data_IF_022125229486
#
_entry.id   IF_022125229486
#
_cell.length_a   1.000
_cell.length_b   1.000
_cell.length_c   1.000
_cell.angle_alpha   90.00
_cell.angle_beta   90.00
_cell.angle_gamma   90.00
#
_symmetry.space_group_name_H-M   'P 1'
#
loop_
_entity.id
_entity.type
_entity.pdbx_description
1 polymer ?
#
# COMPACT_ATOMS: atom_id res chain seq x y z
N UNK A 1 15.69 -15.22 35.46
CA UNK A 1 14.98 -15.17 34.20
C UNK A 1 15.73 -16.11 33.10
N UNK A 2 15.37 -17.16 33.16
CA UNK A 2 15.32 -18.34 32.43
C UNK A 2 14.96 -18.51 31.37
N UNK A 3 15.02 -19.93 30.82
CA UNK A 3 15.23 -20.37 29.40
C UNK A 3 13.28 -20.36 28.72
N UNK A 4 12.83 -19.98 29.56
CA UNK A 4 11.34 -20.18 29.61
C UNK A 4 11.09 -18.78 29.15
N UNK A 5 11.81 -17.26 29.46
CA UNK A 5 11.69 -16.30 29.41
C UNK A 5 11.61 -15.64 27.60
N UNK A 6 12.94 -16.65 27.17
CA UNK A 6 13.44 -16.28 26.10
C UNK A 6 12.55 -17.33 24.64
N UNK A 7 12.22 -18.27 25.13
CA UNK A 7 11.60 -18.37 24.18
C UNK A 7 10.03 -18.20 24.25
N UNK A 8 9.49 -17.11 25.02
CA UNK A 8 7.96 -16.34 25.37
C UNK A 8 8.65 -15.38 24.65
N UNK A 9 9.63 -14.74 24.56
CA UNK A 9 9.60 -13.12 23.84
C UNK A 9 10.12 -13.72 22.56
N UNK A 10 10.79 -14.67 22.30
CA UNK A 10 10.53 -15.24 20.94
C UNK A 10 9.69 -15.60 20.04
N UNK A 11 8.68 -15.99 20.64
CA UNK A 11 7.13 -16.37 20.40
C UNK A 11 6.28 -15.23 19.85
N UNK A 12 6.62 -14.30 20.64
CA UNK A 12 5.68 -12.76 20.69
C UNK A 12 6.28 -12.07 19.58
N UNK A 13 7.50 -11.96 19.38
CA UNK A 13 8.20 -11.26 18.73
C UNK A 13 8.16 -11.72 17.47
N UNK A 14 7.81 -13.03 16.85
CA UNK A 14 7.26 -13.86 15.69
C UNK A 14 6.06 -13.74 15.40
N UNK A 15 5.18 -13.56 16.47
CA UNK A 15 3.77 -13.09 16.36
C UNK A 15 3.74 -11.67 16.06
N UNK A 16 4.00 -10.88 16.23
CA UNK A 16 3.86 -9.73 16.17
C UNK A 16 4.64 -8.72 14.67
N UNK A 17 6.04 -9.73 14.23
CA UNK A 17 6.00 -9.67 13.27
C UNK A 17 5.40 -10.07 11.81
N UNK A 18 5.09 -11.32 12.34
CA UNK A 18 4.08 -11.94 11.38
C UNK A 18 2.42 -11.12 11.06
N UNK A 19 2.00 -10.91 12.44
CA UNK A 19 0.71 -9.86 12.07
C UNK A 19 1.15 -8.88 11.26
N UNK A 20 2.21 -8.10 11.46
CA UNK A 20 2.50 -6.92 10.48
C UNK A 20 2.75 -7.47 9.90
N UNK A 21 3.49 -8.46 8.78
CA UNK A 21 3.87 -8.79 7.49
C UNK A 21 2.28 -9.05 7.03
N UNK A 22 1.47 -10.02 7.43
CA UNK A 22 0.24 -9.94 6.54
C UNK A 22 -0.46 -8.57 6.31
N UNK A 23 -0.69 -7.70 7.45
CA UNK A 23 -1.28 -6.11 7.58
C UNK A 23 -0.50 -5.20 6.05
N UNK A 24 0.65 -5.79 6.07
CA UNK A 24 1.50 -5.04 4.65
C UNK A 24 1.09 -5.67 3.34
N UNK A 25 1.33 -6.60 3.08
CA UNK A 25 0.62 -7.60 1.84
C UNK A 25 -0.62 -7.21 1.71
N UNK A 26 -2.14 -6.85 2.99
CA UNK A 26 -2.32 -6.21 2.91
C UNK A 26 -2.76 -5.02 1.62
N UNK A 27 -1.95 -4.29 2.38
CA UNK A 27 -2.26 -2.83 1.73
C UNK A 27 -1.49 -2.54 0.39
N UNK A 28 -0.42 -3.81 0.15
CA UNK A 28 -0.37 -3.94 -1.22
C UNK A 28 -1.25 -4.17 -2.57
N UNK A 29 -2.11 -5.46 -1.84
CA UNK A 29 -3.06 -6.14 -2.04
C UNK A 29 -4.86 -5.52 -2.89
N UNK A 30 -4.29 -4.28 -1.94
CA UNK A 30 -5.72 -3.13 -1.96
C UNK A 30 -5.23 -1.90 -2.43
N UNK A 31 -3.73 -1.81 -2.81
CA UNK A 31 -2.81 -1.21 -4.04
C UNK A 31 -2.97 -1.67 -5.21
N UNK A 32 -2.90 -2.72 -5.36
CA UNK A 32 -2.85 -3.15 -6.26
C UNK A 32 -4.13 -3.64 -7.26
N UNK A 33 -5.29 -3.61 -6.25
CA UNK A 33 -6.51 -3.76 -6.66
C UNK A 33 -7.29 -2.40 -7.22
N UNK A 34 -7.03 -1.36 -6.26
CA UNK A 34 -7.53 0.08 -7.33
C UNK A 34 -6.59 -0.08 -8.41
N UNK A 35 -5.02 -0.13 -8.56
CA UNK A 35 -4.18 0.03 -9.87
C UNK A 35 -5.00 -0.90 -11.21
N UNK A 36 -5.92 -1.94 -10.41
CA UNK A 36 -6.64 -3.46 -11.56
C UNK A 36 -8.26 -2.37 -12.14
N UNK A 37 -8.50 -2.29 -11.24
CA UNK A 37 -9.78 -1.57 -11.52
C UNK A 37 -9.66 -0.24 -12.35
N UNK A 38 -8.53 0.99 -12.11
CA UNK A 38 -8.58 1.51 -13.00
C UNK A 38 -7.97 1.11 -14.40
N UNK A 39 -7.47 0.19 -14.75
CA UNK A 39 -6.63 -0.18 -15.96
C UNK A 39 -7.89 -1.51 -16.65
N UNK A 40 -8.25 -1.74 -15.89
CA UNK A 40 -9.86 -3.16 -16.04
C UNK A 40 -10.67 -2.18 -17.03
N UNK A 41 -11.25 -1.00 -15.84
CA UNK A 41 -12.06 -0.08 -16.67
C UNK A 41 -11.70 0.08 -17.83
N UNK A 42 -10.64 0.91 -18.30
CA UNK A 42 -9.87 1.78 -19.48
C UNK A 42 -9.84 0.18 -20.36
N UNK A 43 -9.63 -1.12 -20.15
CA UNK A 43 -9.79 -2.14 -21.28
C UNK A 43 -10.58 -2.43 -21.93
N UNK A 44 -11.82 -2.29 -20.95
CA UNK A 44 -13.14 -2.42 -20.93
C UNK A 44 -13.48 -1.69 -21.80
N UNK A 45 -13.90 -0.26 -21.56
CA UNK A 45 -13.65 1.33 -21.92
C UNK A 45 -12.80 1.27 -24.03
N UNK A 46 -11.95 0.66 -23.44
CA UNK A 46 -11.11 1.25 -24.94
C UNK A 46 -12.01 0.26 -26.11
N UNK A 47 -13.16 -0.03 -26.13
CA UNK A 47 -14.13 -0.72 -26.96
C UNK A 47 -15.42 0.21 -27.46
N UNK A 48 -15.14 1.38 -26.96
CA UNK A 48 -16.29 2.35 -26.94
C UNK A 48 -15.63 4.13 -27.15
N UNK A 49 -15.48 4.53 -28.16
CA UNK A 49 -14.89 5.85 -28.09
C UNK A 49 -14.89 6.90 -27.08
N UNK A 50 -13.85 7.19 -26.36
CA UNK A 50 -13.33 8.64 -26.15
C UNK A 50 -11.58 8.60 -25.81
N UNK A 51 -10.99 9.44 -26.35
CA UNK A 51 -9.54 9.48 -26.18
C UNK A 51 -9.14 10.78 -25.84
N UNK A 52 -9.40 10.78 -24.19
CA UNK A 52 -8.32 11.89 -23.75
C UNK A 52 -8.75 11.84 -22.05
N UNK A 53 -8.14 11.02 -21.14
CA UNK A 53 -7.97 10.65 -20.05
C UNK A 53 -6.29 11.04 -19.25
N UNK A 54 -6.15 12.08 -19.62
CA UNK A 54 -5.01 12.12 -18.67
C UNK A 54 -4.99 12.60 -17.40
N UNK A 55 -5.99 13.43 -16.53
CA UNK A 55 -6.14 13.96 -15.52
C UNK A 55 -6.96 13.15 -14.22
N UNK A 56 -7.62 12.26 -14.68
CA UNK A 56 -8.42 11.43 -13.78
C UNK A 56 -6.99 9.72 -13.29
N UNK A 57 -6.57 9.53 -14.68
CA UNK A 57 -5.93 8.32 -14.38
C UNK A 57 -4.73 8.65 -13.51
N UNK A 58 -4.14 9.66 -13.80
CA UNK A 58 -3.13 10.19 -13.17
C UNK A 58 -3.30 10.40 -11.41
N UNK A 59 -4.35 10.83 -10.63
CA UNK A 59 -4.81 11.11 -9.68
C UNK A 59 -5.00 10.25 -9.32
N UNK A 60 -5.79 8.61 -9.79
CA UNK A 60 -6.02 7.34 -9.20
C UNK A 60 -4.89 6.57 -9.58
N UNK A 61 -3.93 6.83 -10.29
CA UNK A 61 -2.55 6.15 -10.50
C UNK A 61 -1.65 6.74 -9.09
N UNK A 62 -1.84 7.69 -9.29
CA UNK A 62 -0.42 8.46 -8.02
C UNK A 62 -1.26 7.86 -6.89
N UNK A 63 -2.55 7.73 -6.53
CA UNK A 63 -3.02 7.48 -5.31
C UNK A 63 -3.10 5.54 -5.24
N UNK A 64 -2.92 5.04 -5.85
CA UNK A 64 -2.53 3.57 -5.90
C UNK A 64 -1.00 3.22 -5.88
N UNK A 65 -0.16 4.08 -6.52
CA UNK A 65 1.10 3.70 -5.82
C UNK A 65 1.65 4.20 -4.70
N UNK A 66 1.27 5.13 -4.19
CA UNK A 66 1.81 5.00 -2.82
C UNK A 66 1.23 4.28 -1.63
N UNK A 67 0.42 3.38 -1.49
CA UNK A 67 -0.09 2.08 -0.56
C UNK A 67 0.98 0.99 -0.92
N UNK A 68 0.78 0.91 -2.60
CA UNK A 68 1.97 -0.41 -2.86
C UNK A 68 3.32 -0.38 -2.71
N UNK A 69 4.13 1.07 -3.14
CA UNK A 69 5.28 1.58 -2.07
C UNK A 69 5.63 1.56 -1.09
N UNK A 70 4.83 1.96 -0.21
CA UNK A 70 4.86 1.76 1.22
C UNK A 70 4.64 0.49 1.65
N UNK A 71 4.05 -0.34 1.45
CA UNK A 71 3.50 -2.00 1.48
C UNK A 71 4.64 -2.65 1.19
N UNK A 72 5.49 -2.57 0.24
CA UNK A 72 6.52 -3.05 -0.33
C UNK A 72 8.09 -3.30 0.95
N UNK A 73 7.99 -1.49 1.29
CA UNK A 73 9.28 -1.40 1.66
C UNK A 73 8.80 -2.22 3.32
N UNK A 74 7.64 -2.03 4.12
CA UNK A 74 7.09 -2.95 5.00
C UNK A 74 7.47 -4.26 4.98
N UNK A 75 7.10 -4.68 3.63
CA UNK A 75 6.97 -6.64 3.85
C UNK A 75 8.23 -6.66 3.51
N UNK A 76 9.22 -5.74 2.97
CA UNK A 76 10.85 -6.72 3.16
C UNK A 76 11.38 -6.20 4.74
N UNK A 77 11.18 -4.87 5.16
CA UNK A 77 11.50 -5.08 6.73
C UNK A 77 10.90 -6.01 7.94
N UNK A 78 9.86 -6.76 7.27
CA UNK A 78 9.30 -7.76 8.44
C UNK A 78 9.43 -8.95 7.57
N UNK A 79 9.66 -8.95 6.43
CA UNK A 79 10.47 -10.48 6.07
C UNK A 79 11.82 -10.67 6.88
N UNK A 80 12.67 -9.83 6.71
CA UNK A 80 13.95 -9.54 7.19
C UNK A 80 14.25 -9.82 8.72
N UNK A 81 13.15 -9.34 9.32
CA UNK A 81 12.63 -9.54 10.90
C UNK A 81 12.62 -10.71 11.50
N UNK A 82 11.78 -11.51 10.25
CA UNK A 82 11.52 -12.51 10.85
C UNK A 82 12.25 -13.92 10.35
N UNK A 83 13.17 -13.42 9.27
CA UNK A 83 14.08 -14.15 8.69
C UNK A 83 15.65 -14.39 9.79
N UNK A 84 15.80 -13.36 10.18
CA UNK A 84 16.85 -13.01 11.31
C UNK A 84 16.21 -13.65 12.43
N UNK A 85 14.97 -14.11 12.90
CA UNK A 85 15.21 -14.48 14.05
C UNK A 85 14.80 -16.11 13.87
N UNK A 86 14.18 -16.58 12.33
CA UNK A 86 14.31 -18.36 12.16
C UNK A 86 16.19 -18.67 11.99
N UNK A 87 16.86 -17.75 11.02
CA UNK A 87 17.87 -18.46 10.90
C UNK A 87 19.56 -17.24 11.29
N UNK A 88 19.02 -16.44 12.62
CA UNK A 88 19.75 -15.86 13.08
C UNK A 88 21.55 -15.41 12.85
N UNK A 89 21.02 -15.38 11.87
CA UNK A 89 22.59 -14.42 11.13
C UNK A 89 23.01 -13.13 11.60
N UNK A 90 24.10 -12.82 11.72
CA UNK A 90 24.76 -11.63 11.88
C UNK A 90 24.33 -10.56 10.82
N UNK A 91 23.88 -11.03 9.68
CA UNK A 91 24.08 -10.36 8.11
C UNK A 91 22.35 -9.68 8.04
N UNK A 92 21.44 -10.77 8.81
CA UNK A 92 20.29 -10.49 8.31
C UNK A 92 19.92 -9.18 9.29
N UNK A 93 20.41 -9.76 10.79
CA UNK A 93 19.71 -8.34 12.14
C UNK A 93 20.39 -7.12 11.22
N UNK A 94 21.76 -7.00 11.18
CA UNK A 94 22.25 -5.84 10.21
C UNK A 94 21.22 -5.41 9.02
N UNK A 95 21.22 -5.72 8.09
CA UNK A 95 19.79 -5.65 7.16
C UNK A 95 18.64 -5.06 7.79
N UNK A 96 17.73 -6.45 8.77
CA UNK A 96 16.55 -5.91 9.17
C UNK A 96 16.63 -4.87 10.26
N UNK A 97 17.80 -4.19 10.70
CA UNK A 97 18.45 -2.65 11.56
C UNK A 97 18.01 -1.22 10.41
N UNK A 98 18.85 -1.76 9.13
CA UNK A 98 18.46 -0.85 8.30
C UNK A 98 17.31 -0.39 7.85
N UNK A 99 17.14 -1.66 7.30
CA UNK A 99 15.27 -1.52 6.80
C UNK A 99 14.47 -0.78 7.66
N UNK A 100 14.44 -1.22 8.94
CA UNK A 100 13.73 -0.65 10.01
C UNK A 100 13.86 0.83 10.26
N UNK A 101 15.01 1.03 10.81
CA UNK A 101 15.83 2.57 10.75
C UNK A 101 15.15 3.36 9.49
N UNK A 102 15.17 3.56 8.06
CA UNK A 102 14.86 3.66 6.92
C UNK A 102 13.13 3.78 7.20
N UNK A 103 12.74 2.91 7.84
CA UNK A 103 11.09 3.02 7.94
C UNK A 103 10.47 4.06 8.92
N UNK A 104 11.32 4.14 9.81
CA UNK A 104 10.93 5.09 11.19
C UNK A 104 11.46 6.67 10.20
N UNK A 105 12.71 6.90 9.94
CA UNK A 105 12.59 7.91 8.74
C UNK A 105 11.19 8.30 8.20
N UNK A 106 10.84 7.63 7.64
CA UNK A 106 9.84 7.69 6.21
C UNK A 106 8.73 7.82 7.19
N UNK A 107 8.38 7.30 8.48
CA UNK A 107 7.37 8.02 9.49
C UNK A 107 7.26 8.67 9.94
N UNK A 108 8.44 9.31 10.52
CA UNK A 108 9.02 11.07 11.10
C UNK A 108 9.02 11.78 9.63
N UNK A 109 9.43 11.74 8.45
CA UNK A 109 8.83 12.54 7.74
C UNK A 109 7.53 12.61 7.35
N UNK A 110 7.16 11.52 7.14
CA UNK A 110 4.60 11.54 7.43
C UNK A 110 4.35 12.42 8.16
N UNK A 111 5.05 12.30 9.65
CA UNK A 111 4.38 13.10 10.60
C UNK A 111 4.49 14.09 10.33
N UNK A 112 5.91 14.68 10.35
CA UNK A 112 6.36 16.30 10.62
C UNK A 112 5.71 17.20 9.69
N UNK A 113 5.69 16.59 8.12
CA UNK A 113 5.36 17.42 6.47
C UNK A 113 4.43 17.51 6.91
N UNK A 114 3.09 16.80 7.00
CA UNK A 114 1.90 17.43 7.05
C UNK A 114 1.39 18.30 8.79
N UNK A 115 2.17 18.24 9.75
CA UNK A 115 2.47 18.96 10.82
C UNK A 115 2.45 20.32 10.24
N UNK A 116 3.92 20.76 9.54
CA UNK A 116 4.35 21.80 9.17
C UNK A 116 3.56 22.52 8.26
N UNK A 117 2.71 21.63 7.13
CA UNK A 117 1.93 22.10 5.97
C UNK A 117 0.36 22.63 6.89
N UNK A 118 -0.09 21.86 8.19
CA UNK A 118 -1.22 22.05 8.33
C UNK A 118 -1.82 23.70 8.36
N UNK A 119 -1.12 24.44 9.06
CA UNK A 119 -1.80 25.97 8.83
C UNK A 119 -1.70 26.55 7.17
N UNK A 120 -0.69 25.42 6.49
CA UNK A 120 -1.06 26.29 4.68
C UNK A 120 -2.33 25.49 4.64
N UNK A 121 -2.33 24.48 4.58
CA UNK A 121 -3.77 23.61 4.07
C UNK A 121 -5.10 24.44 4.81
N UNK A 122 -4.94 24.78 5.94
CA UNK A 122 -6.20 25.50 6.70
C UNK A 122 -6.27 26.99 6.26
N UNK A 123 -5.20 27.93 5.52
CA UNK A 123 -5.79 29.18 5.05
C UNK A 123 -5.42 28.92 3.55
N UNK A 124 -5.24 28.21 3.12
CA UNK A 124 -5.39 27.85 1.53
C UNK A 124 -6.84 26.45 1.18
N UNK A 125 -7.24 26.35 1.81
CA UNK A 125 -7.98 24.83 1.65
C UNK A 125 -9.24 25.64 1.06
N UNK A 126 -9.94 26.86 2.14
CA UNK A 126 -10.64 27.31 1.08
C UNK A 126 -10.94 28.25 -0.12
N UNK A 127 -9.55 28.82 -0.54
CA UNK A 127 -9.27 29.62 -1.57
C UNK A 127 -9.30 28.18 -2.87
N UNK A 128 -8.77 27.69 -2.67
CA UNK A 128 -9.02 26.47 -3.44
C UNK A 128 -10.02 25.43 -3.67
N UNK A 129 -11.09 25.33 -2.73
CA UNK A 129 -12.44 24.77 -2.69
C UNK A 129 -13.21 25.94 -3.60
N UNK A 130 -13.31 26.65 -3.30
CA UNK A 130 -13.77 27.92 -3.89
C UNK A 130 -13.12 28.27 -5.69
N UNK A 131 -11.68 28.18 -5.64
CA UNK A 131 -11.49 28.27 -7.03
C UNK A 131 -11.90 26.77 -7.82
N UNK A 132 -11.39 25.86 -7.26
CA UNK A 132 -12.53 24.02 -7.99
C UNK A 132 -13.69 24.41 -8.19
N UNK A 133 -14.77 24.95 -7.72
CA UNK A 133 -15.84 25.25 -7.54
C UNK A 133 -16.34 26.84 -8.64
N UNK A 134 -15.60 27.08 -9.09
CA UNK A 134 -15.87 28.00 -9.93
C UNK A 134 -15.75 28.18 -11.51
N UNK A 135 -13.89 27.56 -11.73
CA UNK A 135 -13.63 27.52 -12.52
C UNK A 135 -13.16 25.64 -13.21
N UNK A 136 -13.43 24.61 -12.37
CA UNK A 136 -13.20 23.11 -13.03
C UNK A 136 -14.42 22.31 -12.68
N UNK A 137 -15.43 22.94 -12.01
CA UNK A 137 -16.66 21.90 -11.87
C UNK A 137 -17.61 22.26 -12.30
N UNK A 138 -18.22 20.68 -13.12
CA UNK A 138 -19.08 21.11 -14.48
C UNK A 138 -20.19 20.27 -14.20
N UNK A 139 -20.02 19.77 -13.23
CA UNK A 139 -21.21 18.48 -12.34
C UNK A 139 -21.18 17.43 -13.39
N UNK A 140 -22.33 16.36 -12.70
CA UNK A 140 -22.96 15.16 -12.92
C UNK A 140 -23.30 15.13 -14.89
N UNK A 141 -23.89 16.08 -15.41
CA UNK A 141 -24.23 15.79 -16.62
C UNK A 141 -24.09 15.96 -17.98
N UNK A 142 -22.68 15.82 -18.13
CA UNK A 142 -21.84 15.04 -19.59
C UNK A 142 -20.66 14.49 -19.20
N UNK A 143 -20.76 13.44 -19.62
CA UNK A 143 -19.48 12.32 -19.57
C UNK A 143 -18.16 12.73 -18.77
N UNK A 144 -18.47 11.71 -17.56
CA UNK A 144 -17.65 11.87 -16.34
C UNK A 144 -16.09 11.98 -16.55
N UNK A 145 -15.29 12.99 -17.44
CA UNK A 145 -14.49 13.07 -17.43
C UNK A 145 -13.27 13.72 -16.91
N UNK A 146 -14.41 14.59 -15.78
CA UNK A 146 -13.74 15.92 -15.43
C UNK A 146 -13.55 15.83 -13.80
N UNK A 147 -12.21 15.04 -13.86
CA UNK A 147 -11.66 14.68 -12.37
C UNK A 147 -12.27 15.50 -11.04
N UNK A 148 -11.82 16.84 -11.95
CA UNK A 148 -12.60 17.77 -10.16
C UNK A 148 -14.05 17.98 -10.21
N UNK A 149 -15.19 17.63 -11.21
CA UNK A 149 -16.75 17.49 -10.80
C UNK A 149 -16.33 16.03 -10.09
N UNK A 150 -16.00 15.22 -10.18
CA UNK A 150 -16.25 13.62 -10.10
C UNK A 150 -16.56 14.33 -8.81
N UNK A 151 -14.39 14.80 -7.99
CA UNK A 151 -14.71 15.18 -6.53
C UNK A 151 -15.11 16.16 -5.59
N UNK A 152 -15.69 16.71 -6.13
CA UNK A 152 -17.20 17.55 -5.38
C UNK A 152 -18.18 16.77 -5.87
N UNK A 153 -18.78 16.39 -6.72
CA UNK A 153 -19.96 14.87 -6.63
C UNK A 153 -19.99 14.26 -5.52
N UNK A 154 -18.32 13.30 -5.92
CA UNK A 154 -18.56 12.81 -4.41
C UNK A 154 -19.18 13.34 -2.86
N UNK A 155 -17.99 14.37 -3.08
CA UNK A 155 -17.89 15.13 -1.71
C UNK A 155 -18.97 15.61 -1.65
N UNK A 156 -19.91 15.81 -1.95
CA UNK A 156 -21.63 16.60 -2.01
C UNK A 156 -22.96 15.33 -1.66
N UNK A 157 -22.38 14.38 -2.32
CA UNK A 157 -23.05 12.71 -1.73
C UNK A 157 -22.36 12.40 -0.56
N UNK A 158 -21.46 12.40 -0.34
CA UNK A 158 -20.70 11.32 0.61
C UNK A 158 -20.80 12.84 2.12
N UNK A 159 -20.63 13.46 2.18
CA UNK A 159 -20.49 14.18 3.27
C UNK A 159 -21.88 15.76 3.13
N UNK A 160 -23.28 14.88 2.43
CA UNK A 160 -24.34 15.53 2.88
C UNK A 160 -24.26 17.06 2.40
N UNK A 161 -23.86 17.42 2.04
CA UNK A 161 -23.50 19.03 1.63
C UNK A 161 -24.25 19.35 0.28
N UNK A 162 -23.84 21.02 -0.18
CA UNK A 162 -24.03 21.43 -1.15
C UNK A 162 -23.15 22.53 -1.95
N UNK A 163 -22.17 23.08 -2.80
CA UNK A 163 -21.24 23.76 -2.52
C UNK A 163 -20.76 24.17 -1.80
N UNK A 164 -19.81 25.40 -1.60
CA UNK A 164 -18.99 26.14 -1.14
C UNK A 164 -19.30 26.25 0.23
N UNK A 165 -20.46 27.54 0.26
CA UNK A 165 -20.67 28.22 1.37
C UNK A 165 -22.85 27.77 1.56
N UNK A 166 -23.16 26.49 0.39
CA UNK A 166 -24.09 26.38 0.57
C UNK A 166 -24.87 26.60 -1.22
N UNK A 167 -25.80 25.69 -1.32
CA UNK A 167 -26.75 25.62 -2.26
C UNK A 167 -26.77 27.21 -3.17
N UNK A 168 -26.91 28.32 -2.37
CA UNK A 168 -27.02 30.02 -3.13
C UNK A 168 -25.34 29.67 -4.12
N UNK A 169 -24.27 28.65 -4.02
CA UNK A 169 -23.63 29.61 -4.67
C UNK A 169 -23.73 28.74 -6.37
N UNK A 170 -24.89 28.03 -6.39
CA UNK A 170 -25.70 27.71 -7.99
C UNK A 170 -26.37 28.46 -8.80
N UNK A 171 -26.79 29.79 -7.56
CA UNK A 171 -27.92 29.92 -8.03
C UNK A 171 -27.25 31.58 -8.69
N UNK A 172 -28.52 32.34 -9.40
CA UNK A 172 -28.30 32.92 -10.58
C UNK A 172 -27.67 34.29 -9.90
N UNK A 173 -28.20 34.74 -8.75
CA UNK A 173 -28.10 36.10 -7.75
C UNK A 173 -26.75 35.89 -7.37
N UNK A 174 -25.61 34.93 -7.16
CA UNK A 174 -24.42 34.64 -6.86
C UNK A 174 -23.05 34.16 -7.83
N UNK A 175 -23.81 34.55 -9.39
CA UNK A 175 -22.86 33.88 -10.21
C UNK A 175 -21.24 33.87 -10.15
N UNK A 176 -20.93 34.12 -9.49
CA UNK A 176 -19.38 34.30 -8.84
C UNK A 176 -18.76 32.54 -8.23
N UNK A 177 -19.25 31.94 -7.81
CA UNK A 177 -18.64 30.32 -7.14
C UNK A 177 -19.18 29.29 -7.70
N UNK A 178 -20.14 29.27 -8.78
CA UNK A 178 -20.35 27.88 -9.37
C UNK A 178 -20.28 28.38 -10.86
N UNK A 179 -19.33 29.62 -11.38
CA UNK A 179 -19.82 30.11 -12.63
C UNK A 179 -19.24 29.31 -13.33
N UNK A 180 -18.89 28.48 -14.01
CA UNK A 180 -18.21 27.27 -14.82
C UNK A 180 -19.46 26.49 -15.14
N UNK A 181 -19.95 25.90 -14.08
CA UNK A 181 -21.16 24.89 -13.71
C UNK A 181 -22.65 25.38 -14.29
N UNK A 182 -22.82 26.37 -13.84
CA UNK A 182 -23.80 27.60 -13.98
C UNK A 182 -24.12 28.37 -15.70
N UNK A 183 -23.05 28.48 -16.57
CA UNK A 183 -23.03 28.79 -17.47
C UNK A 183 -22.94 28.03 -18.86
N UNK A 184 -22.24 26.68 -18.34
CA UNK A 184 -21.54 26.04 -19.40
C UNK A 184 -21.98 24.66 -19.44
N UNK A 185 -23.27 24.57 -18.30
CA UNK A 185 -23.04 22.70 -18.05
C UNK A 185 -24.29 23.03 -17.66
N UNK A 186 -25.05 23.17 -17.26
CA UNK A 186 -26.71 23.55 -16.78
C UNK A 186 -27.76 22.74 -17.63
N UNK A 187 -27.61 21.58 -17.58
CA UNK A 187 -28.14 20.56 -18.16
C UNK A 187 -28.65 19.36 -17.29
N UNK A 188 -29.71 18.88 -17.49
CA UNK A 188 -30.06 18.06 -16.47
C UNK A 188 -31.59 17.00 -16.99
N UNK A 189 -31.45 15.43 -16.77
CA UNK A 189 -32.42 14.67 -17.85
C UNK A 189 -33.00 14.15 -16.65
N UNK A 190 -34.06 14.22 -16.88
CA UNK A 190 -34.90 13.00 -15.96
C UNK A 190 -36.24 12.88 -16.15
N UNK A 191 -36.69 11.47 -16.21
CA UNK A 191 -37.80 11.11 -16.20
C UNK A 191 -38.50 11.31 -17.98
N UNK A 192 -37.22 11.21 -18.73
CA UNK A 192 -37.32 11.88 -20.47
C UNK A 192 -37.44 13.19 -20.48
N UNK A 193 -37.51 14.04 -20.02
CA UNK A 193 -37.23 15.69 -19.81
C UNK A 193 -36.02 15.96 -19.69
N UNK A 194 -34.94 17.25 -20.39
CA UNK A 194 -34.32 17.39 -20.93
C UNK A 194 -34.27 19.30 -19.71
N UNK A 195 -33.99 19.31 -18.71
CA UNK A 195 -34.44 20.64 -17.70
C UNK A 195 -32.76 21.58 -18.68
N UNK A 196 -33.00 22.66 -18.44
CA UNK A 196 -31.54 23.74 -18.99
C UNK A 196 -31.82 24.61 -18.20
N UNK A 197 -30.97 25.62 -17.95
CA UNK A 197 -31.04 27.42 -17.90
C UNK A 197 -31.65 27.55 -16.39
N UNK A 198 -32.65 28.25 -16.41
CA UNK A 198 -33.18 28.76 -15.07
C UNK A 198 -33.90 27.47 -14.52
N UNK A 199 -34.81 26.38 -14.88
CA UNK A 199 -35.61 25.38 -14.53
C UNK A 199 -33.97 24.32 -13.94
N UNK A 200 -32.68 24.10 -13.66
CA UNK A 200 -31.79 23.45 -13.17
C UNK A 200 -30.94 24.14 -11.76
N UNK A 201 -31.59 24.45 -10.89
CA UNK A 201 -31.85 25.41 -9.93
C UNK A 201 -29.56 24.94 -9.56
N UNK A 202 -29.67 23.84 -9.20
CA UNK A 202 -28.40 23.42 -8.84
C UNK A 202 -28.02 21.64 -8.78
N UNK A 203 -26.86 21.55 -9.01
CA UNK A 203 -26.25 20.07 -9.57
C UNK A 203 -27.16 18.72 -8.87
N UNK A 204 -27.51 17.85 -9.26
CA UNK A 204 -28.22 16.59 -8.37
C UNK A 204 -26.84 15.92 -7.58
N UNK A 205 -25.68 16.76 -7.61
CA UNK A 205 -24.78 16.28 -6.10
C UNK A 205 -25.46 16.85 -5.08
N UNK A 206 -26.16 17.67 -4.95
CA UNK A 206 -26.91 18.20 -4.19
C UNK A 206 -27.85 17.87 -3.55
N UNK A 207 -28.63 16.69 -4.06
CA UNK A 207 -30.04 16.10 -3.81
C UNK A 207 -29.62 14.89 -3.03
N UNK A 208 -30.67 14.51 -2.45
CA UNK A 208 -30.32 13.30 -1.17
C UNK A 208 -30.55 11.90 -2.40
N UNK A 209 -29.37 11.18 -2.23
CA UNK A 209 -29.27 9.72 -2.22
C UNK A 209 -29.94 8.96 -1.59
N UNK A 210 -31.08 8.26 -2.30
CA UNK A 210 -31.50 7.11 -2.08
C UNK A 210 -29.98 5.52 -1.41
N UNK A 211 -29.27 5.51 -2.34
CA UNK A 211 -28.07 4.85 -2.29
C UNK A 211 -27.02 5.84 -2.79
N UNK A 212 -26.11 5.66 -1.61
CA UNK A 212 -24.50 6.13 -2.10
C UNK A 212 -23.67 5.82 -2.57
N UNK A 213 -23.87 4.11 -3.17
CA UNK A 213 -23.09 3.18 -3.83
C UNK A 213 -22.09 3.63 -5.01
N UNK A 214 -23.44 4.86 -5.79
CA UNK A 214 -23.04 5.42 -7.23
C UNK A 214 -21.43 5.95 -7.04
N UNK A 215 -20.79 6.84 -5.47
CA UNK A 215 -19.53 7.37 -5.72
C UNK A 215 -18.69 5.91 -5.72
N UNK A 216 -18.86 4.51 -5.26
CA UNK A 216 -18.02 3.46 -5.29
C UNK A 216 -18.04 2.97 -6.54
N UNK A 217 -19.48 2.62 -7.54
CA UNK A 217 -19.44 2.47 -8.37
C UNK A 217 -19.02 3.04 -9.56
N UNK A 218 -18.99 4.40 -9.36
CA UNK A 218 -18.37 5.33 -10.17
C UNK A 218 -19.60 5.31 -11.68
N UNK A 219 -20.89 4.66 -11.27
CA UNK A 219 -22.33 4.82 -12.26
C UNK A 219 -23.13 6.29 -12.52
N UNK A 220 -21.88 7.20 -12.79
CA UNK A 220 -22.69 8.46 -12.77
C UNK A 220 -23.48 8.55 -14.27
N UNK A 221 -23.09 7.50 -14.92
CA UNK A 221 -24.24 7.77 -16.10
C UNK A 221 -25.54 7.28 -15.87
N UNK A 222 -25.72 6.77 -14.79
CA UNK A 222 -27.20 5.93 -14.59
C UNK A 222 -27.44 6.49 -13.03
N UNK A 223 -27.12 8.11 -13.11
CA UNK A 223 -27.39 8.43 -11.15
C UNK A 223 -29.26 8.57 -10.77
N UNK A 224 -29.97 8.58 -12.26
CA UNK A 224 -31.28 8.73 -11.81
C UNK A 224 -31.72 7.32 -10.75
N UNK A 225 -30.88 6.11 -10.92
CA UNK A 225 -31.41 5.22 -10.09
C UNK A 225 -31.24 5.54 -8.70
N UNK A 226 -29.83 6.14 -8.36
CA UNK A 226 -29.26 6.50 -7.50
C UNK A 226 -30.00 7.49 -5.65
N UNK A 227 -30.52 8.70 -6.81
CA UNK A 227 -31.07 9.70 -6.16
C UNK A 227 -32.69 9.50 -5.76
N UNK A 228 -32.87 9.62 -4.70
CA UNK A 228 -34.34 9.09 -4.18
C UNK A 228 -35.25 10.50 -5.19
N UNK A 229 -34.81 11.47 -4.96
CA UNK A 229 -35.84 12.44 -5.75
C UNK A 229 -35.39 12.74 -7.11
N UNK A 230 -35.84 12.45 -8.06
CA UNK A 230 -35.14 12.96 -9.61
C UNK A 230 -35.48 14.42 -10.12
N UNK A 231 -36.63 14.80 -9.22
CA UNK A 231 -37.19 16.07 -9.96
C UNK A 231 -36.44 17.13 -8.78
N UNK A 232 -35.62 16.60 -7.38
CA UNK A 232 -34.87 18.18 -7.03
C UNK A 232 -34.50 18.67 -7.82
N UNK A 233 -33.60 18.95 -8.27
CA UNK A 233 -32.27 19.81 -9.04
C UNK A 233 -33.35 21.01 -9.52
N UNK A 234 -34.71 20.61 -10.26
CA UNK A 234 -35.66 21.26 -10.80
C UNK A 234 -36.79 22.33 -9.56
N UNK A 235 -36.98 21.04 -8.84
CA UNK A 235 -38.61 21.41 -7.73
C UNK A 235 -37.69 22.19 -6.28
N UNK A 236 -35.97 21.84 -6.23
CA UNK A 236 -35.55 22.67 -5.20
C UNK A 236 -36.43 22.09 -3.93
N UNK A 237 -36.67 20.75 -3.98
CA UNK A 237 -36.78 19.78 -2.46
C UNK A 237 -35.97 18.82 -2.22
N UNK A 238 -36.00 18.10 -1.52
CA UNK A 238 -34.87 17.33 -1.14
C UNK A 238 -33.69 17.33 -1.00
N UNK A 239 -32.65 18.32 -1.23
CA UNK A 239 -31.52 18.84 -1.09
C UNK A 239 -31.03 18.89 0.27
N UNK A 240 -29.55 19.17 0.25
CA UNK A 240 -28.64 19.47 1.24
C UNK A 240 -28.30 20.57 1.60
N UNK A 241 -29.02 21.59 2.47
CA UNK A 241 -29.13 23.06 2.55
C UNK A 241 -27.87 23.01 3.16
N UNK A 242 -26.81 22.38 3.85
CA UNK A 242 -25.77 22.66 4.72
C UNK A 242 -24.28 22.88 3.49
N UNK A 243 -23.38 23.76 4.24
CA UNK A 243 -22.34 24.04 3.23
C UNK A 243 -21.31 22.68 3.71
N UNK A 244 -20.31 22.75 2.36
CA UNK A 244 -18.98 21.44 2.50
C UNK A 244 -18.18 22.03 3.01
N UNK A 245 -17.65 23.46 3.28
CA UNK A 245 -16.78 24.25 3.75
C UNK A 245 -16.33 23.22 5.47
N UNK A 246 -17.27 23.35 6.15
CA UNK A 246 -17.47 22.36 7.61
C UNK A 246 -16.46 20.93 7.68
N UNK A 247 -18.03 20.47 6.87
CA UNK A 247 -17.47 19.06 6.68
C UNK A 247 -16.20 18.52 6.28
N UNK A 248 -16.08 19.35 5.13
CA UNK A 248 -14.31 19.41 4.75
C UNK A 248 -13.66 19.04 5.46
N UNK A 249 -13.59 20.68 6.34
CA UNK A 249 -12.41 20.75 6.87
C UNK A 249 -12.42 19.83 8.15
N UNK A 250 -13.57 19.53 8.68
CA UNK A 250 -13.27 18.02 10.08
C UNK A 250 -13.26 17.16 9.15
N UNK A 251 -13.44 16.52 8.00
CA UNK A 251 -12.50 15.68 7.17
C UNK A 251 -11.33 15.81 7.18
N UNK A 252 -10.63 16.39 6.96
CA UNK A 252 -8.93 17.07 7.04
C UNK A 252 -8.55 16.67 8.25
N UNK A 253 -8.94 17.45 9.12
CA UNK A 253 -8.68 17.42 10.49
C UNK A 253 -8.43 16.13 11.50
N UNK A 254 -9.81 14.96 10.82
CA UNK A 254 -9.37 13.89 11.54
C UNK A 254 -8.76 12.19 10.46
N UNK A 255 -8.63 13.00 9.47
CA UNK A 255 -8.05 12.20 8.84
C UNK A 255 -6.28 12.75 9.17
N UNK A 256 -5.87 13.33 9.18
CA UNK A 256 -4.45 13.88 10.12
C UNK A 256 -4.50 13.47 11.11
N UNK A 257 -5.38 13.19 11.86
CA UNK A 257 -5.10 12.89 13.53
C UNK A 257 -5.00 11.63 13.71
N UNK A 258 -5.63 10.77 12.90
CA UNK A 258 -5.48 9.50 12.44
C UNK A 258 -4.44 8.83 12.13
N UNK A 259 -4.05 9.56 11.11
CA UNK A 259 -2.57 9.30 10.45
C UNK A 259 -1.26 9.54 11.37
N UNK A 260 -1.56 10.40 12.20
CA UNK A 260 -0.47 10.84 13.49
C UNK A 260 -0.49 10.24 14.47
N UNK A 261 -2.01 9.66 15.08
CA UNK A 261 -2.11 8.91 15.82
C UNK A 261 -1.25 7.18 15.40
N UNK A 262 -1.60 6.60 14.32
CA UNK A 262 -0.85 5.64 13.90
C UNK A 262 0.37 5.53 13.57
N UNK A 263 1.01 6.40 12.93
CA UNK A 263 2.68 6.98 13.08
C UNK A 263 3.05 6.80 14.40
N UNK A 264 2.32 7.46 15.30
CA UNK A 264 2.71 6.79 16.91
C UNK A 264 3.01 5.57 17.02
N UNK A 265 2.09 4.98 17.11
CA UNK A 265 1.63 3.74 17.53
C UNK A 265 3.02 2.61 16.57
N UNK A 266 3.22 2.92 15.40
CA UNK A 266 3.96 2.21 14.47
C UNK A 266 5.40 2.37 14.63
N UNK A 267 5.85 3.60 15.30
CA UNK A 267 7.33 4.26 15.40
C UNK A 267 7.19 3.20 17.14
N UNK A 268 6.24 3.30 18.12
CA UNK A 268 6.59 2.03 18.96
C UNK A 268 6.68 0.83 19.04
N UNK A 269 6.08 -0.07 17.88
CA UNK A 269 6.48 -1.26 17.63
C UNK A 269 7.85 -1.19 16.69
N UNK A 270 8.18 -0.57 15.86
CA UNK A 270 9.57 -0.84 15.15
C UNK A 270 10.72 -0.38 16.65
N UNK A 271 10.57 0.53 17.34
CA UNK A 271 11.47 0.96 18.53
C UNK A 271 11.42 -0.74 19.42
N UNK A 272 10.30 -0.62 19.50
CA UNK A 272 10.18 -2.14 20.38
C UNK A 272 11.13 -3.28 19.54
N UNK A 273 10.50 -3.11 18.11
CA UNK A 273 11.21 -4.65 17.59
C UNK A 273 12.42 -4.81 16.99
N UNK A 274 13.32 -3.40 17.40
CA UNK A 274 15.11 -3.31 17.14
C UNK A 274 15.44 -3.92 18.53
N UNK A 275 14.40 -3.27 19.70
CA UNK A 275 15.08 -3.83 20.86
C UNK A 275 15.09 -5.33 20.94
N UNK A 276 13.99 -5.65 20.83
CA UNK A 276 13.60 -7.04 21.08
C UNK A 276 14.86 -7.98 19.79
N UNK A 277 14.75 -7.83 18.76
CA UNK A 277 15.78 -8.07 17.91
C UNK A 277 17.32 -8.28 18.18
N UNK A 278 17.66 -7.31 19.27
CA UNK A 278 18.91 -7.05 19.47
C UNK A 278 19.11 -7.50 20.70
N UNK A 279 17.98 -7.75 21.63
CA UNK A 279 18.16 -8.50 22.81
C UNK A 279 18.40 -10.08 22.28
N UNK A 280 17.63 -10.63 21.47
CA UNK A 280 18.04 -12.02 20.99
C UNK A 280 18.73 -12.77 20.41
N UNK A 281 19.34 -11.55 19.80
CA UNK A 281 20.67 -11.90 18.93
C UNK A 281 21.90 -12.20 20.19
N UNK A 282 21.94 -10.90 21.01
CA UNK A 282 22.91 -10.72 21.99
C UNK A 282 22.51 -12.56 22.82
N UNK A 283 21.47 -12.75 23.23
CA UNK A 283 21.56 -14.33 24.02
C UNK A 283 21.64 -15.33 22.81
N UNK A 284 21.30 -14.91 21.52
CA UNK A 284 21.88 -16.11 20.57
C UNK A 284 23.44 -16.46 20.83
N UNK A 285 24.00 -15.21 21.06
CA UNK A 285 25.25 -15.50 21.09
C UNK A 285 26.01 -15.53 22.44
N UNK A 286 25.56 -15.50 23.30
CA UNK A 286 25.89 -16.08 24.66
C UNK A 286 25.58 -17.57 24.65
N UNK A 287 26.75 -18.72 24.73
CA UNK A 287 27.38 -20.03 24.28
C UNK A 287 26.25 -20.37 25.83
N UNK A 288 25.30 -20.99 25.70
CA UNK A 288 24.55 -21.83 27.10
C UNK A 288 25.92 -22.12 27.36
N UNK A 289 25.92 -22.17 28.70
CA UNK A 289 27.20 -22.65 29.22
C UNK A 289 27.18 -24.11 29.38
N UNK A 290 28.22 -24.68 28.55
CA UNK A 290 28.07 -25.80 28.75
C UNK A 290 27.34 -26.85 29.38
N UNK A 291 26.31 -27.44 28.61
CA UNK A 291 25.44 -28.85 28.74
C UNK A 291 26.85 -29.88 28.61
N UNK A 292 27.08 -30.19 29.39
CA UNK A 292 28.40 -31.67 29.37
C UNK A 292 27.03 -32.61 28.96
N UNK A 293 27.56 -33.17 28.12
CA UNK A 293 26.68 -34.84 27.53
C UNK A 293 26.99 -35.36 28.97
N UNK A 294 25.88 -35.82 29.60
CA UNK A 294 25.74 -36.65 30.51
C UNK A 294 26.61 -37.99 29.83
N UNK A 295 27.39 -38.31 30.64
CA UNK A 295 28.80 -39.16 30.44
C UNK A 295 27.87 -40.66 30.31
N UNK A 296 28.51 -41.18 29.19
CA UNK A 296 28.08 -43.24 29.17
C UNK A 296 28.28 -43.55 30.46
N UNK A 297 26.64 -44.18 30.46
CA UNK A 297 26.75 -45.31 31.62
C UNK A 297 27.40 -46.13 31.12
N UNK A 298 28.62 -46.51 31.35
CA UNK A 298 29.59 -47.60 31.52
C UNK A 298 29.07 -48.81 32.39
N UNK A 299 27.91 -49.21 32.12
CA UNK A 299 27.90 -49.82 33.38
C UNK A 299 27.90 -51.70 33.25
N UNK A 300 29.17 -51.75 33.64
CA UNK A 300 30.04 -52.98 33.50
C UNK A 300 28.76 -54.20 34.38
N UNK A 301 28.69 -55.11 33.59
CA UNK A 301 28.23 -56.15 34.24
C UNK A 301 28.95 -57.34 33.93
N UNK A 302 29.21 -58.57 34.80
CA UNK A 302 29.70 -60.13 34.97
C UNK A 302 31.16 -60.33 34.57
N UNK A 303 31.68 -60.77 35.92
CA UNK A 303 32.74 -61.20 35.74
C UNK A 303 32.05 -62.86 35.36
N UNK A 304 33.21 -63.41 34.78
CA UNK A 304 33.92 -64.58 35.04
C UNK A 304 34.40 -65.58 33.48
N UNK A 305 35.81 -65.70 33.70
CA UNK A 305 36.72 -66.68 32.54
C UNK A 305 37.03 -67.59 33.47
N UNK A 306 37.05 -68.65 32.79
CA UNK A 306 37.53 -70.14 32.84
C UNK A 306 38.05 -70.58 32.25
N UNK A 307 39.14 -70.17 31.74
CA UNK A 307 40.30 -71.61 31.38
C UNK A 307 40.01 -72.09 30.20
N UNK A 308 41.30 -72.55 29.42
CA UNK A 308 41.93 -73.40 28.98
C UNK A 308 41.48 -73.80 27.04
N UNK A 309 42.41 -73.75 26.30
CA UNK A 309 43.34 -74.61 25.83
C UNK A 309 43.77 -74.29 24.29
N UNK A 310 45.06 -74.59 23.76
CA UNK A 310 45.39 -75.16 22.70
C UNK A 310 45.73 -73.80 21.27
N UNK A 311 46.87 -73.58 21.43
CA UNK A 311 48.13 -73.74 20.29
C UNK A 311 47.81 -73.89 19.28
N UNK A 312 48.20 -73.17 18.33
CA UNK A 312 49.09 -72.16 17.35
C UNK A 312 49.08 -73.52 15.85
N UNK A 313 49.74 -73.64 14.75
CA UNK A 313 50.16 -72.21 14.41
C UNK A 313 50.05 -72.04 12.81
N UNK A 314 50.54 -71.11 12.18
CA UNK A 314 51.47 -70.89 11.06
C UNK A 314 50.15 -70.69 9.66
N UNK A 315 50.57 -69.81 8.66
CA UNK A 315 51.06 -69.36 7.95
C UNK A 315 50.77 -68.50 6.41
N UNK A 316 52.29 -68.27 6.16
CA UNK A 316 51.94 -67.00 5.00
C UNK A 316 51.43 -66.81 3.60
N UNK A 317 51.20 -65.63 2.82
CA UNK A 317 51.30 -65.75 1.70
C UNK A 317 50.21 -65.95 0.41
N UNK A 318 50.01 -65.64 -0.47
CA UNK A 318 48.85 -64.33 -1.10
C UNK A 318 48.47 -64.66 -2.54
N UNK A 319 47.88 -64.19 -3.32
CA UNK A 319 47.43 -63.95 -4.44
C UNK A 319 46.08 -64.28 -4.53
N UNK A 320 44.66 -63.77 -4.86
CA UNK A 320 44.57 -62.81 -6.71
C UNK A 320 43.34 -62.94 -7.09
N UNK A 321 42.42 -61.75 -7.76
CA UNK A 321 42.32 -61.82 -8.64
C UNK A 321 40.64 -61.00 -8.40
N UNK A 322 40.21 -60.41 -9.76
CA UNK A 322 38.95 -59.92 -9.92
C UNK A 322 38.49 -58.90 -9.44
N UNK A 323 39.03 -57.39 -10.17
CA UNK A 323 38.43 -57.12 -11.60
C UNK A 323 37.29 -56.26 -10.82
N UNK A 324 37.19 -54.76 -11.11
CA UNK A 324 37.14 -53.87 -11.97
C UNK A 324 35.79 -53.58 -11.87
N UNK A 325 34.90 -51.99 -12.01
CA UNK A 325 35.63 -50.39 -13.10
C UNK A 325 34.80 -49.73 -12.49
N UNK A 326 35.68 -48.64 -12.22
CA UNK A 326 35.53 -47.44 -13.08
C UNK A 326 34.05 -46.44 -12.25
N UNK A 327 34.62 -44.68 -12.82
CA UNK A 327 35.51 -43.74 -12.97
C UNK A 327 35.50 -42.42 -12.46
N UNK A 328 36.74 -42.38 -12.42
CA UNK A 328 37.42 -41.07 -12.69
C UNK A 328 36.17 -39.58 -12.62
N UNK A 329 36.44 -39.06 -11.49
CA UNK A 329 37.01 -37.47 -11.73
C UNK A 329 38.57 -37.40 -12.41
N UNK A 330 39.17 -36.08 -12.76
CA UNK A 330 39.02 -34.77 -12.83
C UNK A 330 39.17 -33.95 -13.65
N UNK A 331 39.31 -32.61 -13.68
CA UNK A 331 40.48 -31.58 -14.20
C UNK A 331 39.36 -30.19 -14.16
N UNK A 332 39.86 -28.97 -13.75
CA UNK A 332 40.11 -27.85 -14.07
C UNK A 332 40.52 -27.31 -15.76
N UNK A 333 40.04 -26.23 -15.84
CA UNK A 333 40.85 -24.95 -16.88
C UNK A 333 39.85 -23.61 -16.96
N UNK A 334 40.59 -22.52 -16.53
CA UNK A 334 40.43 -21.39 -16.61
C UNK A 334 40.91 -20.69 -18.21
N UNK A 335 41.25 -19.42 -18.56
CA UNK A 335 39.91 -18.79 -19.06
C UNK A 335 39.69 -18.06 -20.87
N UNK A 336 38.76 -17.44 -21.21
CA UNK A 336 38.89 -16.72 -22.24
C UNK A 336 38.49 -15.48 -22.53
N UNK A 337 39.37 -14.05 -22.75
CA UNK A 337 38.99 -12.90 -22.76
C UNK A 337 38.66 -12.74 -23.81
N UNK A 338 37.40 -11.48 -24.12
CA UNK A 338 37.33 -10.76 -25.72
C UNK A 338 36.02 -10.38 -25.57
N UNK A 339 35.31 -9.13 -25.67
CA UNK A 339 35.84 -8.11 -26.13
C UNK A 339 34.51 -7.11 -26.43
N UNK A 340 35.03 -5.53 -25.92
CA UNK A 340 34.54 -4.48 -25.87
C UNK A 340 33.66 -4.30 -27.80
N UNK A 341 32.28 -3.97 -27.90
CA UNK A 341 32.80 -3.21 -29.13
C UNK A 341 31.47 -1.88 -28.77
N UNK A 342 31.93 -0.50 -29.32
CA UNK A 342 31.35 0.72 -29.53
C UNK A 342 30.52 0.76 -30.82
N UNK A 343 29.68 1.49 -30.64
CA UNK A 343 28.56 1.65 -32.01
C UNK A 343 28.20 3.08 -31.86
N UNK A 344 28.92 4.27 -32.30
CA UNK A 344 28.49 5.68 -32.12
C UNK A 344 28.04 5.73 -33.98
N UNK A 345 26.60 6.36 -33.52
CA UNK A 345 26.47 7.82 -34.38
C UNK A 345 25.18 7.94 -34.02
N UNK A 346 25.12 9.72 -34.12
CA UNK A 346 24.37 11.15 -34.63
C UNK A 346 24.96 11.83 -35.79
N UNK A 347 24.17 13.00 -35.89
CA UNK A 347 22.73 12.87 -35.95
C UNK A 347 22.30 13.43 -37.82
N UNK A 348 21.34 14.30 -37.96
CA UNK A 348 20.87 15.63 -37.66
C UNK A 348 19.64 15.92 -38.08
N UNK A 349 19.35 17.33 -36.59
CA UNK A 349 18.54 18.10 -36.68
C UNK A 349 17.63 18.61 -37.59
N UNK A 350 15.57 18.81 -37.27
CA UNK A 350 15.09 20.41 -37.86
C UNK A 350 13.71 20.07 -36.90
N UNK A 351 12.91 20.35 -36.64
CA UNK A 351 12.70 21.61 -35.82
C UNK A 351 11.43 21.88 -35.50
N UNK A 352 10.93 23.14 -34.52
CA UNK A 352 9.78 23.73 -34.16
C UNK A 352 8.37 23.68 -34.68
N UNK A 353 7.54 23.26 -33.83
CA UNK A 353 6.29 24.28 -33.81
C UNK A 353 5.30 23.79 -32.26
#
# INVERSE_FOLDING_TARGET
MGEVDYAAIRFLFIGAITASLIFSVGIISLGVWILADASLLSFWLNKIVITDYGALTVSLRVSSYMPIGLGLVATISFGLGLLHVLRGGKALLVAYMVFTAIAIVLEIVLAIVPMGMWRTVETELPTYMKSTLQSEYRGISEGSDYPNSIIWDVMQIQLECCGYNGPSDFTTSYGTYASLWHNQYRHYKADGVTYSGVDYMFPVSCCKFSDKSITAKQDFANYESYVGNKQCPVTGVDYHSNSCQEPMKSYVYVYFSVILAASIVMLVVHSVSIFLSAYLFKKRLVPAGRYRPMSSVSSSLGLRSTNSGKVSPLSWHPRGGGAAASSTRPGYARPATFSVSDGRSNPPYVGRW
#
